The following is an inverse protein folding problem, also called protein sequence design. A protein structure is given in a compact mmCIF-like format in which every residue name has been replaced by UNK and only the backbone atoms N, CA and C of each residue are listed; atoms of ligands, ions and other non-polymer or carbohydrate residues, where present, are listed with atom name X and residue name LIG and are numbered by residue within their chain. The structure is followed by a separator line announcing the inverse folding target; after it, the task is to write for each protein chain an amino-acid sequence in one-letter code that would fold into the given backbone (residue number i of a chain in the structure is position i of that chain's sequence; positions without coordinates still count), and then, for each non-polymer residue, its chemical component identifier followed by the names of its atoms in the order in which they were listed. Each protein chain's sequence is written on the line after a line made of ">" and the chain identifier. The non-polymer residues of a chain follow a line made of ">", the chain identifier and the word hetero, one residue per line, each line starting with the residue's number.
data_IF_875332212619
#
_entry.id   IF_875332212619
#
_cell.length_a   1.000
_cell.length_b   1.000
_cell.length_c   1.000
_cell.angle_alpha   90.00
_cell.angle_beta   90.00
_cell.angle_gamma   90.00
#
_symmetry.space_group_name_H-M   'P 1'
#
loop_
_entity.id
_entity.type
_entity.pdbx_description
1 polymer ?
#
# COMPACT_ATOMS: atom_id res chain seq x y z
N UNK A 1 10.98 -30.25 -2.87
CA UNK A 1 10.63 -28.95 -3.21
C UNK A 1 11.65 -29.17 -4.92
N UNK A 2 11.37 -28.58 -5.73
CA UNK A 2 12.22 -28.44 -6.99
C UNK A 2 13.67 -27.67 -6.87
N UNK A 3 14.82 -27.65 -7.24
CA UNK A 3 16.08 -26.91 -6.92
C UNK A 3 15.38 -25.79 -7.17
N UNK A 4 16.40 -24.34 -6.87
CA UNK A 4 16.07 -23.97 -7.15
C UNK A 4 16.43 -22.88 -8.75
N UNK A 5 17.37 -23.57 -9.20
CA UNK A 5 18.04 -23.91 -10.91
C UNK A 5 16.56 -23.81 -11.75
N UNK A 6 15.71 -24.52 -11.21
CA UNK A 6 14.42 -25.16 -12.08
C UNK A 6 12.99 -24.58 -11.84
N UNK A 7 13.18 -23.49 -10.34
CA UNK A 7 12.18 -22.50 -10.09
C UNK A 7 11.92 -21.64 -11.45
N UNK A 8 10.38 -21.24 -11.84
CA UNK A 8 10.45 -20.12 -12.36
C UNK A 8 10.66 -18.61 -11.27
N UNK A 9 10.58 -17.72 -12.16
CA UNK A 9 11.02 -16.49 -11.31
C UNK A 9 9.98 -15.75 -10.15
N UNK A 10 8.81 -16.66 -10.24
CA UNK A 10 7.75 -16.12 -8.94
C UNK A 10 7.94 -17.22 -7.95
N UNK A 11 8.19 -18.19 -8.46
CA UNK A 11 8.49 -19.66 -7.04
C UNK A 11 10.22 -19.24 -6.16
N UNK A 12 10.67 -18.71 -7.22
CA UNK A 12 12.23 -18.15 -6.56
C UNK A 12 11.86 -17.10 -5.51
N UNK A 13 11.00 -16.57 -5.61
CA UNK A 13 10.51 -14.86 -4.87
C UNK A 13 9.61 -15.28 -4.06
N UNK A 14 8.91 -16.40 -4.36
CA UNK A 14 7.58 -16.93 -3.27
C UNK A 14 6.76 -15.79 -3.56
N UNK A 15 6.57 -15.62 -4.92
CA UNK A 15 5.13 -14.72 -5.47
C UNK A 15 4.13 -15.53 -6.26
N UNK A 16 2.62 -14.61 -6.18
CA UNK A 16 2.60 -15.04 -7.28
C UNK A 16 2.27 -14.27 -8.71
N UNK A 17 2.12 -15.26 -9.89
CA UNK A 17 1.86 -14.74 -10.88
C UNK A 17 0.93 -13.76 -11.11
N UNK A 18 1.24 -11.80 -11.11
CA UNK A 18 0.15 -10.88 -11.32
C UNK A 18 0.89 -10.53 -9.76
N UNK A 19 1.41 -10.20 -9.15
CA UNK A 19 1.90 -9.85 -8.08
C UNK A 19 2.50 -8.56 -8.18
N UNK A 20 1.81 -7.12 -7.26
CA UNK A 20 2.32 -5.79 -8.04
C UNK A 20 3.62 -5.54 -7.60
N UNK A 21 4.41 -4.41 -8.30
CA UNK A 21 5.43 -4.44 -7.97
C UNK A 21 6.18 -4.21 -6.54
N UNK A 22 5.31 -3.57 -5.84
CA UNK A 22 6.08 -3.29 -4.86
C UNK A 22 6.10 -4.60 -3.79
N UNK A 23 5.47 -5.33 -4.08
CA UNK A 23 5.54 -7.08 -3.73
C UNK A 23 7.07 -7.56 -3.99
N UNK A 24 6.90 -7.34 -5.41
CA UNK A 24 8.32 -8.07 -6.40
C UNK A 24 9.38 -7.33 -5.31
N UNK A 25 9.71 -5.98 -5.37
CA UNK A 25 10.29 -5.21 -4.54
C UNK A 25 11.14 -5.60 -2.97
N UNK A 26 9.67 -5.98 -2.31
CA UNK A 26 9.82 -6.45 -0.79
C UNK A 26 9.99 -7.87 -0.74
N UNK A 27 10.14 -8.85 -1.79
CA UNK A 27 10.26 -9.76 -1.77
C UNK A 27 11.83 -10.25 -2.14
N UNK A 28 11.99 -9.79 -3.09
CA UNK A 28 13.77 -9.35 -3.99
C UNK A 28 14.70 -8.70 -2.61
N UNK A 29 14.02 -7.79 -1.63
CA UNK A 29 14.84 -6.67 -0.14
C UNK A 29 15.08 -8.26 0.51
N UNK A 30 14.04 -9.30 0.85
CA UNK A 30 13.31 -9.70 1.96
C UNK A 30 14.67 -11.74 1.44
N UNK A 31 14.46 -11.68 -0.04
CA UNK A 31 15.17 -12.61 -0.38
C UNK A 31 16.67 -12.46 -0.23
N UNK A 32 17.43 -11.35 -0.49
CA UNK A 32 19.24 -10.66 -0.84
C UNK A 32 19.40 -10.79 0.78
N UNK A 33 18.24 -10.40 1.75
CA UNK A 33 19.20 -10.33 3.40
C UNK A 33 18.99 -12.28 3.83
N UNK A 34 17.72 -12.85 3.45
CA UNK A 34 18.15 -13.87 3.75
C UNK A 34 18.86 -14.97 3.34
N UNK A 35 19.57 -14.61 2.04
CA UNK A 35 21.07 -15.62 1.63
C UNK A 35 22.30 -14.50 1.54
N UNK A 36 22.00 -12.89 1.95
CA UNK A 36 23.32 -13.00 2.31
C UNK A 36 23.90 -13.56 2.92
N UNK A 37 25.81 -12.90 2.87
CA UNK A 37 26.38 -13.32 3.61
C UNK A 37 26.71 -13.23 5.17
N UNK A 38 26.28 -12.48 5.78
CA UNK A 38 25.75 -11.95 6.60
C UNK A 38 25.10 -12.35 7.68
N UNK A 39 23.69 -13.25 7.06
CA UNK A 39 22.61 -14.17 7.37
C UNK A 39 23.36 -15.27 9.01
N UNK A 40 23.12 -15.04 9.94
CA UNK A 40 23.99 -15.72 10.75
C UNK A 40 23.43 -17.33 11.03
N UNK A 41 22.53 -17.41 10.05
CA UNK A 41 22.44 -19.32 10.09
C UNK A 41 21.94 -20.20 8.77
N UNK A 42 22.41 -19.22 7.83
CA UNK A 42 22.41 -19.83 6.19
C UNK A 42 23.56 -20.24 5.99
N UNK A 43 25.13 -20.24 6.59
CA UNK A 43 26.71 -20.89 6.29
C UNK A 43 26.45 -22.35 6.26
N UNK A 44 25.12 -22.87 6.79
CA UNK A 44 25.72 -24.79 6.57
C UNK A 44 24.78 -25.40 5.96
N UNK A 45 23.87 -24.78 4.85
CA UNK A 45 22.74 -25.37 3.97
C UNK A 45 23.32 -24.97 2.41
N UNK A 46 24.15 -24.76 2.47
CA UNK A 46 24.67 -24.11 0.82
C UNK A 46 26.37 -24.12 0.42
N UNK A 47 27.21 -24.53 -0.19
CA UNK A 47 27.72 -24.43 -0.68
C UNK A 47 28.51 -22.74 -1.34
N UNK A 48 28.91 -22.28 -0.83
CA UNK A 48 29.67 -20.85 -1.48
C UNK A 48 28.83 -20.74 -2.69
N UNK A 49 29.62 -21.35 -3.96
CA UNK A 49 29.14 -21.63 -5.25
C UNK A 49 28.23 -21.54 -5.19
N UNK A 50 26.91 -22.20 -4.64
CA UNK A 50 25.64 -22.48 -5.04
C UNK A 50 24.98 -21.12 -4.47
N UNK A 51 25.59 -20.81 -3.06
CA UNK A 51 24.65 -19.43 -2.84
C UNK A 51 25.22 -18.18 -3.54
N UNK A 52 26.11 -17.91 -4.36
CA UNK A 52 26.33 -17.28 -5.08
C UNK A 52 25.13 -17.10 -7.03
N UNK A 53 25.52 -18.74 -6.78
CA UNK A 53 24.55 -18.86 -8.44
C UNK A 53 22.98 -18.52 -7.41
N UNK A 54 22.15 -18.91 -6.53
CA UNK A 54 20.88 -18.20 -6.14
C UNK A 54 21.03 -17.10 -5.80
N UNK A 55 21.63 -16.28 -5.54
CA UNK A 55 21.61 -14.55 -4.82
C UNK A 55 21.98 -13.92 -6.95
N UNK A 56 22.67 -14.36 -7.71
CA UNK A 56 22.54 -14.54 -9.18
C UNK A 56 21.42 -14.46 -9.85
N UNK A 57 20.40 -15.69 -9.35
CA UNK A 57 19.14 -15.81 -9.82
C UNK A 57 18.14 -15.31 -9.15
N UNK A 58 17.81 -14.93 -8.04
CA UNK A 58 17.47 -13.66 -7.23
C UNK A 58 17.57 -12.74 -8.15
N UNK A 59 18.62 -11.92 -8.15
CA UNK A 59 18.85 -10.69 -9.09
C UNK A 59 18.26 -10.31 -10.71
N UNK A 60 18.62 -11.86 -11.27
CA UNK A 60 17.85 -11.82 -12.47
C UNK A 60 16.78 -12.06 -12.44
N UNK A 61 15.74 -12.67 -11.50
CA UNK A 61 14.19 -12.44 -11.17
C UNK A 61 13.93 -11.29 -11.41
N UNK A 62 14.42 -10.66 -10.34
CA UNK A 62 14.41 -9.19 -9.92
C UNK A 62 13.72 -8.38 -11.20
N UNK A 63 15.20 -8.20 -12.01
CA UNK A 63 15.37 -7.53 -13.46
C UNK A 63 14.31 -7.65 -14.01
N UNK A 64 13.77 -9.30 -14.40
CA UNK A 64 12.87 -8.99 -15.16
C UNK A 64 11.10 -9.06 -14.31
N UNK A 65 10.86 -9.34 -13.14
CA UNK A 65 9.99 -9.10 -12.91
C UNK A 65 9.48 -7.26 -12.49
N UNK A 66 10.59 -6.88 -12.00
CA UNK A 66 10.25 -5.30 -11.95
C UNK A 66 10.28 -4.74 -13.04
N UNK A 67 10.33 -4.58 -13.93
CA UNK A 67 10.35 -3.84 -15.25
C UNK A 67 9.02 -4.49 -16.01
N UNK A 68 7.66 -3.99 -16.54
CA UNK A 68 6.27 -4.49 -16.79
C UNK A 68 6.68 -4.84 -17.85
N UNK A 69 7.01 -4.69 -18.80
CA UNK A 69 7.18 -4.73 -20.63
C UNK A 69 8.15 -6.42 -20.71
N UNK A 70 9.20 -6.63 -19.45
CA UNK A 70 10.04 -7.50 -19.60
C UNK A 70 9.07 -9.05 -18.80
N UNK A 71 9.03 -8.29 -17.68
CA UNK A 71 7.70 -9.25 -17.12
C UNK A 71 6.91 -10.02 -17.93
N UNK A 72 5.91 -8.80 -18.65
CA UNK A 72 5.05 -9.55 -19.69
C UNK A 72 5.04 -10.72 -20.56
N UNK A 73 6.34 -10.38 -21.28
CA UNK A 73 7.66 -11.63 -22.13
C UNK A 73 7.21 -12.52 -21.38
N UNK A 74 8.32 -12.06 -20.10
CA UNK A 74 8.16 -14.05 -19.20
C UNK A 74 6.95 -14.23 -18.70
N UNK A 75 5.83 -13.78 -18.55
CA UNK A 75 5.06 -14.38 -18.27
C UNK A 75 3.91 -15.19 -19.72
N UNK A 76 4.34 -14.75 -20.81
CA UNK A 76 3.59 -15.28 -22.54
C UNK A 76 4.62 -16.25 -22.54
N UNK A 77 5.85 -16.30 -22.00
CA UNK A 77 6.82 -17.38 -22.56
C UNK A 77 6.87 -18.75 -21.57
N UNK A 78 7.17 -18.23 -20.71
CA UNK A 78 7.32 -19.53 -19.52
C UNK A 78 5.87 -19.74 -18.33
N UNK A 79 4.55 -18.58 -18.50
CA UNK A 79 3.38 -19.59 -18.30
C UNK A 79 2.54 -19.57 -19.63
N UNK A 80 2.63 -19.10 -20.82
CA UNK A 80 1.58 -19.36 -21.38
C UNK A 80 0.88 -18.23 -21.04
N UNK A 81 0.74 -16.95 -20.46
CA UNK A 81 -0.42 -16.19 -20.00
C UNK A 81 -0.05 -14.95 -20.61
N UNK A 82 -0.79 -14.77 -22.00
CA UNK A 82 -0.80 -14.03 -22.92
C UNK A 82 -1.62 -12.54 -21.46
N UNK A 83 -0.41 -11.86 -21.28
CA UNK A 83 -0.79 -10.52 -20.63
C UNK A 83 -1.29 -8.90 -22.23
N UNK A 84 -2.06 -9.16 -21.82
CA UNK A 84 -2.34 -7.53 -22.98
C UNK A 84 -1.48 -6.60 -22.75
N UNK A 85 -0.96 -6.07 -24.27
CA UNK A 85 0.15 -5.12 -23.21
C UNK A 85 -0.19 -4.01 -22.28
N UNK A 86 0.36 -3.99 -21.42
CA UNK A 86 0.24 -2.80 -20.38
C UNK A 86 0.51 -1.54 -20.94
N UNK A 87 0.00 -0.92 -21.15
CA UNK A 87 -0.36 0.26 -21.74
C UNK A 87 -1.66 0.83 -20.17
N UNK A 88 -1.38 1.21 -19.46
CA UNK A 88 -2.07 2.28 -18.73
C UNK A 88 -3.23 1.15 -17.99
N UNK A 89 -2.52 0.27 -16.74
CA UNK A 89 -2.91 0.93 -15.73
C UNK A 89 -1.93 1.74 -14.99
N UNK A 90 -1.72 3.18 -14.13
CA UNK A 90 -1.10 2.99 -13.40
C UNK A 90 -0.71 2.09 -12.39
N UNK A 91 0.46 1.73 -11.69
CA UNK A 91 0.47 1.49 -10.54
C UNK A 91 -0.36 2.85 -9.48
N UNK A 92 -1.68 2.36 -8.55
CA UNK A 92 -1.92 3.49 -7.49
C UNK A 92 -0.75 4.72 -7.35
N UNK A 93 -0.78 5.60 -7.95
CA UNK A 93 0.44 6.75 -7.76
C UNK A 93 0.88 6.30 -6.22
N UNK A 94 2.52 5.88 -6.46
CA UNK A 94 2.82 6.62 -5.17
C UNK A 94 2.72 8.10 -4.83
N UNK A 95 1.83 8.52 -3.52
CA UNK A 95 1.04 9.72 -3.28
C UNK A 95 2.02 10.70 -3.78
N UNK A 96 1.53 11.66 -4.33
CA UNK A 96 2.60 12.80 -4.74
C UNK A 96 3.04 13.03 -3.18
N UNK A 97 4.40 13.33 -3.65
CA UNK A 97 5.32 13.86 -2.62
C UNK A 97 4.32 15.86 -2.35
N UNK A 98 2.71 15.63 -1.80
CA UNK A 98 2.18 16.43 -1.87
C UNK A 98 2.97 16.98 -0.37
N UNK A 99 3.13 18.65 -0.68
CA UNK A 99 3.58 19.43 0.47
C UNK A 99 1.92 19.34 0.92
N UNK A 100 2.27 18.81 2.36
CA UNK A 100 1.17 18.52 3.13
C UNK A 100 0.71 20.28 3.81
N UNK A 101 -0.21 20.81 3.49
CA UNK A 101 -0.34 22.74 3.83
C UNK A 101 -0.75 22.34 5.45
N UNK A 102 0.29 22.99 6.27
CA UNK A 102 0.25 23.00 7.62
C UNK A 102 -1.16 23.15 8.20
N UNK A 103 -2.11 21.71 8.02
CA UNK A 103 -3.17 22.06 9.27
C UNK A 103 -1.94 21.60 10.50
N UNK A 104 -2.15 22.74 11.36
CA UNK A 104 -1.06 22.66 12.51
C UNK A 104 -2.03 21.68 13.01
N UNK A 105 -1.34 20.67 13.64
CA UNK A 105 -1.29 18.68 14.15
C UNK A 105 -2.31 19.27 15.23
N UNK A 106 -3.66 20.53 15.67
CA UNK A 106 -4.19 20.44 17.01
C UNK A 106 -5.55 20.43 16.18
N UNK A 107 -6.23 19.49 16.58
CA UNK A 107 -7.83 19.60 16.49
C UNK A 107 -8.18 18.90 15.15
N UNK A 108 -8.06 18.11 14.91
CA UNK A 108 -8.36 16.80 13.50
C UNK A 108 -10.27 17.16 13.85
N UNK A 109 -10.93 17.86 14.05
CA UNK A 109 -12.47 17.51 13.82
C UNK A 109 -13.16 17.21 12.71
N UNK A 110 -14.55 16.69 12.80
CA UNK A 110 -15.38 16.45 11.59
C UNK A 110 -15.20 17.67 11.22
N UNK A 111 -15.78 19.08 12.04
CA UNK A 111 -16.09 20.39 11.25
C UNK A 111 -14.82 21.21 10.69
N UNK A 112 -13.41 20.46 11.07
CA UNK A 112 -11.87 21.20 10.01
C UNK A 112 -11.98 20.11 9.37
N UNK A 113 -12.26 19.08 8.89
CA UNK A 113 -12.00 18.18 7.83
C UNK A 113 -13.36 18.39 6.63
N UNK A 114 -14.76 19.05 7.32
CA UNK A 114 -15.49 19.49 6.71
C UNK A 114 -15.37 21.28 6.22
N UNK A 115 -15.00 21.81 6.49
CA UNK A 115 -14.11 23.15 6.43
C UNK A 115 -12.99 23.01 5.07
N UNK A 116 -12.28 22.11 5.40
CA UNK A 116 -11.31 21.65 4.20
C UNK A 116 -11.54 21.38 2.73
N UNK A 117 -12.51 20.41 2.96
CA UNK A 117 -13.29 20.28 1.88
C UNK A 117 -14.06 20.95 1.34
N UNK A 118 -14.48 21.92 1.91
CA UNK A 118 -15.95 23.13 1.18
C UNK A 118 -14.61 24.25 0.39
N UNK A 119 -13.77 24.33 1.03
CA UNK A 119 -12.52 25.33 0.81
C UNK A 119 -11.62 25.36 -0.27
N UNK A 120 -11.81 23.51 -0.67
CA UNK A 120 -11.71 22.92 -1.99
C UNK A 120 -12.51 22.93 -2.94
N UNK A 121 -13.85 22.79 -2.66
CA UNK A 121 -15.05 23.07 -3.71
C UNK A 121 -15.31 21.30 -3.50
N UNK A 122 -14.86 20.32 -2.80
CA UNK A 122 -14.78 19.12 -3.29
C UNK A 122 -16.09 18.66 -2.71
N UNK A 123 -17.27 18.08 -3.82
CA UNK A 123 -18.56 17.61 -3.45
C UNK A 123 -18.87 16.22 -2.52
N UNK A 124 -19.11 15.91 -1.34
CA UNK A 124 -19.24 14.53 -0.88
C UNK A 124 -19.18 13.51 -1.83
N UNK A 125 -20.37 13.68 -2.90
CA UNK A 125 -20.23 12.72 -3.92
C UNK A 125 -19.73 12.06 -4.88
N UNK A 126 -18.40 13.37 -4.95
CA UNK A 126 -17.25 12.72 -5.75
C UNK A 126 -16.13 12.13 -4.99
N UNK A 127 -16.15 12.24 -3.39
CA UNK A 127 -15.58 11.32 -2.44
C UNK A 127 -15.66 9.87 -2.24
N UNK A 128 -17.02 10.10 -2.56
CA UNK A 128 -17.50 8.71 -2.10
C UNK A 128 -17.31 7.41 -3.29
N UNK A 129 -17.84 8.43 -4.49
CA UNK A 129 -17.21 7.70 -5.59
C UNK A 129 -16.02 7.22 -5.67
N UNK A 130 -14.76 8.38 -5.90
CA UNK A 130 -13.61 7.73 -5.82
C UNK A 130 -12.88 6.86 -4.70
N UNK A 131 -13.47 6.88 -3.49
CA UNK A 131 -13.24 6.28 -2.04
C UNK A 131 -13.92 5.35 -2.03
N UNK A 132 -15.15 4.72 -2.31
CA UNK A 132 -16.10 3.63 -2.14
C UNK A 132 -16.49 3.96 -0.85
N UNK A 133 -16.46 4.94 -0.13
CA UNK A 133 -17.03 5.18 1.33
C UNK A 133 -18.08 6.16 1.10
N UNK A 134 -19.22 5.23 1.89
CA UNK A 134 -21.01 6.06 1.70
C UNK A 134 -20.93 7.46 2.01
N UNK A 135 -21.71 8.01 1.05
CA UNK A 135 -22.31 9.36 1.81
C UNK A 135 -22.05 9.63 3.07
N UNK A 136 -23.18 8.95 3.61
CA UNK A 136 -23.44 8.74 5.22
C UNK A 136 -22.39 8.68 6.09
N UNK A 137 -21.39 7.97 5.81
CA UNK A 137 -20.23 7.92 6.75
C UNK A 137 -19.34 8.54 6.07
N UNK A 138 -19.43 10.12 4.93
CA UNK A 138 -18.69 10.66 5.20
C UNK A 138 -18.91 12.07 6.17
N UNK A 139 -20.56 12.28 5.76
CA UNK A 139 -21.30 13.33 6.89
C UNK A 139 -21.03 12.98 8.48
N UNK A 140 -21.54 11.44 8.62
CA UNK A 140 -20.96 11.12 10.08
C UNK A 140 -19.43 11.14 10.52
N UNK A 141 -19.10 11.47 9.30
CA UNK A 141 -17.27 11.82 10.01
C UNK A 141 -17.33 13.40 9.96
N UNK A 142 -17.65 14.18 9.26
CA UNK A 142 -18.16 15.38 9.08
C UNK A 142 -19.18 16.32 10.79
N UNK A 143 -19.70 15.44 10.75
CA UNK A 143 -21.12 15.65 12.46
C UNK A 143 -20.14 15.69 13.35
N UNK A 144 -19.22 15.20 13.31
CA UNK A 144 -18.36 14.01 14.48
C UNK A 144 -19.78 13.05 15.62
N UNK A 145 -20.56 12.40 14.74
CA UNK A 145 -21.86 11.79 15.05
C UNK A 145 -21.44 10.19 15.54
N UNK A 146 -20.67 10.43 16.42
CA UNK A 146 -19.83 9.13 17.07
C UNK A 146 -20.98 7.45 17.25
N UNK A 147 -22.35 7.26 16.98
CA UNK A 147 -22.76 6.66 16.89
C UNK A 147 -23.32 5.95 15.63
N UNK A 148 -23.34 6.91 14.90
CA UNK A 148 -23.40 6.22 13.24
C UNK A 148 -22.19 5.77 12.56
N UNK A 149 -20.90 6.17 13.39
CA UNK A 149 -19.51 5.51 13.19
C UNK A 149 -19.15 4.22 12.67
N UNK A 150 -18.55 3.51 12.09
CA UNK A 150 -18.23 2.20 11.91
C UNK A 150 -17.31 2.19 13.14
N UNK A 151 -17.05 1.00 13.54
CA UNK A 151 -15.74 0.64 14.20
C UNK A 151 -14.43 1.15 14.02
N UNK A 152 -13.60 1.26 15.08
CA UNK A 152 -12.11 2.14 14.62
C UNK A 152 -11.42 1.73 14.04
N UNK A 153 -11.36 0.23 14.20
CA UNK A 153 -10.69 -0.30 12.50
C UNK A 153 -10.66 0.00 11.63
N UNK A 154 -12.34 -0.10 11.27
CA UNK A 154 -12.45 0.57 9.76
C UNK A 154 -12.89 1.67 9.31
N UNK A 155 -13.14 2.65 10.51
CA UNK A 155 -12.71 3.82 10.63
C UNK A 155 -11.28 4.68 10.25
N UNK A 156 -10.34 4.53 10.47
CA UNK A 156 -9.46 4.47 10.41
C UNK A 156 -8.60 4.72 8.85
N UNK A 157 -9.37 3.12 8.11
CA UNK A 157 -8.73 3.08 6.76
C UNK A 157 -10.40 4.24 6.17
N UNK A 158 -10.97 4.55 6.36
CA UNK A 158 -12.05 5.76 5.93
C UNK A 158 -11.36 6.80 6.14
N UNK A 159 -10.75 7.37 7.12
CA UNK A 159 -10.15 8.78 7.44
C UNK A 159 -9.03 8.72 6.70
N UNK A 160 -8.31 7.74 6.52
CA UNK A 160 -7.13 8.03 5.66
C UNK A 160 -7.58 8.05 4.50
N UNK A 161 -8.55 7.57 3.38
CA UNK A 161 -8.69 7.74 2.21
C UNK A 161 -9.19 8.64 2.16
N UNK A 162 -10.20 9.41 2.92
CA UNK A 162 -10.89 10.89 3.20
C UNK A 162 -9.81 11.88 3.03
N UNK A 163 -8.78 11.66 4.08
CA UNK A 163 -7.31 12.28 3.90
C UNK A 163 -6.88 12.65 2.41
N UNK A 164 -6.87 11.84 2.34
CA UNK A 164 -5.67 12.10 0.68
C UNK A 164 -6.78 12.61 -0.24
N UNK A 165 -7.87 12.75 -0.23
CA UNK A 165 -9.17 13.08 -1.28
C UNK A 165 -9.19 14.69 -0.64
N UNK A 166 -8.63 15.17 0.34
CA UNK A 166 -8.73 16.33 0.97
C UNK A 166 -7.14 17.18 0.34
N UNK A 167 -6.29 16.08 -0.18
CA UNK A 167 -4.78 16.64 0.17
C UNK A 167 -4.14 16.93 1.66
N UNK A 168 -4.73 15.86 2.47
CA UNK A 168 -4.22 16.28 4.07
C UNK A 168 -2.97 14.83 4.38
N UNK A 169 -2.53 14.63 5.42
CA UNK A 169 -1.84 13.76 5.22
C UNK A 169 -2.22 12.86 6.28
N UNK A 170 -2.80 11.24 5.42
CA UNK A 170 -3.74 10.52 6.11
C UNK A 170 -3.65 10.20 7.45
N UNK A 171 -2.07 9.80 7.90
CA UNK A 171 -1.51 9.03 9.29
C UNK A 171 -2.22 10.45 10.33
N UNK A 172 -1.57 11.78 10.06
CA UNK A 172 -2.17 12.80 10.87
C UNK A 172 -3.55 12.78 11.32
N UNK A 173 -4.40 13.09 9.81
CA UNK A 173 -5.46 12.53 9.98
C UNK A 173 -6.96 11.83 10.96
N UNK A 174 -6.10 10.46 10.36
CA UNK A 174 -6.74 9.04 11.27
C UNK A 174 -6.38 9.31 12.61
N UNK A 175 -5.22 9.59 13.31
CA UNK A 175 -4.55 9.81 14.65
C UNK A 175 -5.27 10.62 14.82
N UNK A 176 -5.60 12.03 14.37
CA UNK A 176 -6.08 13.29 15.19
C UNK A 176 -7.54 12.89 15.12
N UNK A 177 -8.24 12.34 14.78
CA UNK A 177 -9.46 12.28 14.52
C UNK A 177 -9.90 11.09 15.28
N UNK A 178 -9.38 9.93 15.78
CA UNK A 178 -9.34 8.86 16.78
C UNK A 178 -9.35 9.46 17.96
N UNK A 179 -8.07 10.60 18.35
CA UNK A 179 -8.16 11.07 19.42
C UNK A 179 -8.87 11.89 20.20
N UNK A 180 -9.83 12.58 19.52
CA UNK A 180 -10.60 13.77 18.87
C UNK A 180 -11.93 12.76 19.28
N UNK A 181 -12.39 11.31 18.59
CA UNK A 181 -13.28 10.50 19.31
C UNK A 181 -13.01 9.76 20.47
N UNK A 182 -11.96 9.89 21.11
CA UNK A 182 -11.55 9.41 22.45
C UNK A 182 -12.22 10.53 23.17
N UNK A 183 -12.15 11.84 23.18
CA UNK A 183 -12.68 12.59 24.29
C UNK A 183 -14.23 13.03 23.88
N UNK A 184 -14.46 12.48 23.02
CA UNK A 184 -15.82 12.76 23.09
C UNK A 184 -16.55 11.72 23.23
N UNK A 185 -15.82 10.58 23.32
CA UNK A 185 -16.76 9.05 23.97
C UNK A 185 -16.49 9.22 25.26
N UNK A 186 -15.35 9.95 26.35
CA UNK A 186 -14.69 9.70 27.29
C UNK A 186 -15.50 10.59 28.22
N UNK A 187 -15.95 11.67 27.63
CA UNK A 187 -16.90 13.23 28.09
C UNK A 187 -18.64 12.34 28.38
N UNK A 188 -18.63 11.88 29.65
CA UNK A 188 -19.55 11.68 30.22
C UNK A 188 -19.73 12.98 31.48
N UNK A 189 -20.76 13.87 31.72
CA UNK A 189 -20.95 14.57 33.37
C UNK A 189 -20.98 13.56 34.64
#
# INVERSE_FOLDING_TARGET
>A
MKPFREQNYYELLDLAPGAGADAVAKAYASAKRMFSADALGSYSLFDPAEREALLARIDEAWRTLSDPASRARYDEETLGLVRAPAGATPAPPKPPAFSYADLAVTDVTGAALRARREAIGLPLQEIAVTTRISIAYLQFIEEDHVKGLPHDAYLRGYLAQYARALGLDPHTVADGYLRHLRTLRGGKP
#
